data_IF_304188138294
#
_entry.id   IF_304188138294
#
_cell.length_a   1.000
_cell.length_b   1.000
_cell.length_c   1.000
_cell.angle_alpha   90.00
_cell.angle_beta   90.00
_cell.angle_gamma   90.00
#
_symmetry.space_group_name_H-M   'P 1'
#
loop_
_entity.id
_entity.type
_entity.pdbx_description
1 polymer ?
#
# COMPACT_ATOMS: atom_id res chain seq x y z
N UNK A 1 -7.94 50.00 11.75
CA UNK A 1 -7.10 48.99 12.30
C UNK A 1 -7.79 47.89 12.55
N UNK A 2 -7.19 46.97 11.57
CA UNK A 2 -8.03 45.24 10.42
C UNK A 2 -8.07 44.99 11.80
N UNK A 3 -9.42 43.86 12.30
CA UNK A 3 -9.40 43.56 13.00
C UNK A 3 -7.95 41.94 12.81
N UNK A 4 -8.04 41.91 14.46
CA UNK A 4 -6.75 40.53 14.75
C UNK A 4 -7.53 39.18 13.76
N UNK A 5 -6.32 39.00 12.71
CA UNK A 5 -7.03 37.89 11.99
C UNK A 5 -6.69 36.50 12.83
N UNK A 6 -7.56 35.81 13.15
CA UNK A 6 -7.75 34.70 14.11
C UNK A 6 -8.02 33.51 12.96
N UNK A 7 -7.06 32.52 12.84
CA UNK A 7 -6.95 31.76 12.11
C UNK A 7 -6.76 30.39 12.89
N UNK A 8 -7.73 29.39 13.10
CA UNK A 8 -7.84 28.15 13.25
C UNK A 8 -6.48 27.41 12.83
N UNK A 9 -4.96 26.82 13.65
CA UNK A 9 -4.30 25.81 13.22
C UNK A 9 -4.39 25.16 14.40
N UNK A 10 -3.46 24.18 13.34
CA UNK A 10 -3.20 22.74 14.00
C UNK A 10 -1.55 22.52 14.29
N UNK A 11 -1.30 22.50 15.80
CA UNK A 11 -0.35 22.20 16.21
C UNK A 11 0.12 21.00 16.42
N UNK A 12 1.95 20.83 15.70
CA UNK A 12 2.47 19.69 15.90
C UNK A 12 3.72 20.04 16.91
N UNK A 13 3.56 19.53 17.76
CA UNK A 13 4.91 19.85 18.91
C UNK A 13 5.81 18.61 18.55
N UNK A 14 7.19 19.13 18.20
CA UNK A 14 8.05 17.97 17.79
C UNK A 14 9.33 17.79 18.55
N UNK A 15 9.79 17.23 18.23
CA UNK A 15 11.67 16.78 19.11
C UNK A 15 12.25 15.86 18.11
N UNK A 16 13.41 16.23 18.50
CA UNK A 16 14.71 15.39 17.46
C UNK A 16 14.58 15.66 15.97
N UNK A 17 14.76 14.91 14.98
CA UNK A 17 14.96 15.07 13.90
C UNK A 17 13.75 14.76 12.83
N UNK A 18 12.71 15.11 13.26
CA UNK A 18 11.39 15.44 12.59
C UNK A 18 10.98 15.33 11.48
N UNK A 19 11.63 16.75 11.22
CA UNK A 19 11.72 16.93 9.66
C UNK A 19 12.85 15.69 8.37
N UNK A 20 13.75 15.13 9.54
CA UNK A 20 14.31 13.67 8.76
C UNK A 20 13.42 13.08 8.16
N UNK A 21 12.58 12.42 9.26
CA UNK A 21 11.59 11.52 9.12
C UNK A 21 10.51 11.62 7.84
N UNK A 22 9.73 13.14 7.69
CA UNK A 22 8.80 13.79 7.50
C UNK A 22 9.65 14.76 6.44
N UNK A 23 9.98 14.19 4.89
CA UNK A 23 10.26 14.66 3.98
C UNK A 23 9.67 16.11 3.92
N UNK A 24 9.20 17.07 4.68
CA UNK A 24 8.52 18.04 4.15
C UNK A 24 9.68 19.39 4.04
N UNK A 25 9.46 19.66 2.51
CA UNK A 25 10.49 20.48 2.00
C UNK A 25 9.95 22.07 2.47
N UNK A 26 11.18 23.11 3.12
CA UNK A 26 10.69 24.55 3.01
C UNK A 26 10.64 25.33 2.03
N UNK A 27 9.88 26.37 1.90
CA UNK A 27 9.54 27.33 0.99
C UNK A 27 10.79 28.51 1.09
N UNK A 28 10.81 28.64 2.52
CA UNK A 28 11.90 29.74 2.83
C UNK A 28 11.89 29.54 4.39
N UNK A 29 13.09 29.99 4.91
CA UNK A 29 13.66 30.07 6.53
C UNK A 29 14.88 28.88 6.73
N UNK A 30 14.71 28.23 7.73
CA UNK A 30 15.23 27.36 8.04
C UNK A 30 14.87 26.40 9.27
N UNK A 31 14.84 25.33 9.17
CA UNK A 31 14.61 24.47 10.15
C UNK A 31 14.74 23.93 11.61
N UNK A 32 14.51 23.51 12.88
CA UNK A 32 14.65 23.91 13.81
C UNK A 32 16.37 23.92 13.86
N UNK A 33 16.68 25.01 15.06
CA UNK A 33 17.91 24.28 15.11
C UNK A 33 17.77 23.66 16.82
N UNK A 34 19.15 23.30 17.25
CA UNK A 34 19.37 22.23 19.07
C UNK A 34 19.72 23.63 19.95
N UNK A 35 19.50 24.69 19.25
CA UNK A 35 19.82 26.15 20.17
C UNK A 35 18.71 26.23 21.16
N UNK A 36 19.12 26.19 22.48
CA UNK A 36 18.13 26.33 22.98
C UNK A 36 17.89 27.72 23.60
N UNK A 37 18.38 28.66 23.34
CA UNK A 37 18.23 30.03 23.45
C UNK A 37 16.97 30.44 22.34
N UNK A 38 16.59 29.97 21.41
CA UNK A 38 15.72 30.15 20.24
C UNK A 38 14.88 29.18 20.66
N UNK A 39 13.77 29.61 21.46
CA UNK A 39 12.90 28.48 22.18
C UNK A 39 11.28 29.38 21.82
N UNK A 40 11.32 30.06 20.90
CA UNK A 40 9.96 30.83 20.60
C UNK A 40 10.01 30.91 19.11
N UNK A 41 10.80 30.05 17.84
CA UNK A 41 10.95 29.92 16.64
C UNK A 41 9.49 28.60 16.83
N UNK A 42 9.09 29.16 15.04
CA UNK A 42 7.66 28.27 14.76
C UNK A 42 7.94 28.07 13.45
N UNK A 43 7.81 26.40 12.81
CA UNK A 43 7.64 27.00 11.54
C UNK A 43 5.91 27.13 10.75
N UNK A 44 5.87 27.85 9.96
CA UNK A 44 4.14 27.41 9.48
C UNK A 44 4.42 27.13 8.20
N UNK A 45 3.13 26.58 8.05
CA UNK A 45 2.74 26.27 6.17
C UNK A 45 2.54 27.23 5.44
N UNK A 46 2.66 27.08 3.90
CA UNK A 46 1.83 27.62 3.12
C UNK A 46 1.06 28.39 3.44
N UNK A 47 -0.09 27.53 3.92
CA UNK A 47 -1.30 28.30 3.51
C UNK A 47 -1.57 28.97 4.68
N UNK A 48 -1.34 28.84 6.09
CA UNK A 48 -1.49 29.79 7.14
C UNK A 48 -0.35 31.44 7.29
N UNK A 49 1.02 30.84 6.19
CA UNK A 49 1.83 32.03 5.94
C UNK A 49 0.82 32.98 5.04
N UNK A 50 0.22 32.19 4.12
CA UNK A 50 -0.67 33.28 2.91
C UNK A 50 -1.98 33.70 3.78
N UNK A 51 -2.67 32.94 4.55
CA UNK A 51 -3.71 33.60 5.26
C UNK A 51 -3.56 34.88 6.09
N UNK A 52 -2.28 34.87 6.76
CA UNK A 52 -1.45 35.90 8.09
C UNK A 52 -1.00 36.88 7.19
N UNK A 53 -0.22 36.50 6.44
CA UNK A 53 0.38 37.63 5.57
C UNK A 53 0.34 37.81 4.40
N UNK A 54 -0.24 37.38 3.28
CA UNK A 54 0.00 37.13 2.11
C UNK A 54 1.19 36.89 1.09
N UNK A 55 2.19 36.33 1.75
CA UNK A 55 3.26 36.32 1.57
C UNK A 55 3.55 34.84 1.87
N UNK A 56 4.70 34.24 1.26
CA UNK A 56 5.69 33.10 2.04
C UNK A 56 7.10 33.78 2.52
N UNK A 57 8.02 34.77 2.28
CA UNK A 57 8.63 35.73 2.58
C UNK A 57 8.34 36.77 3.40
N UNK A 58 8.10 35.80 4.77
CA UNK A 58 7.64 36.37 6.04
C UNK A 58 8.66 35.22 7.59
N UNK A 59 9.75 35.49 6.96
CA UNK A 59 10.85 35.08 7.93
C UNK A 59 11.06 36.08 8.74
N UNK A 60 10.85 35.95 10.17
CA UNK A 60 11.06 37.04 11.37
C UNK A 60 10.06 38.04 11.52
N UNK A 61 9.16 37.47 11.31
CA UNK A 61 7.84 37.94 11.72
C UNK A 61 7.51 37.09 13.03
N UNK A 62 6.30 37.63 14.31
CA UNK A 62 5.56 37.23 14.53
C UNK A 62 4.10 36.95 14.83
N UNK A 63 4.15 35.81 15.14
CA UNK A 63 2.73 35.52 15.63
C UNK A 63 2.25 35.06 16.64
N UNK A 64 1.27 35.35 17.00
CA UNK A 64 0.11 35.38 18.85
C UNK A 64 0.15 33.74 18.51
N UNK A 65 -0.01 32.91 19.68
CA UNK A 65 -0.68 31.76 19.73
C UNK A 65 -0.52 32.13 21.16
N UNK A 66 -2.62 32.17 21.67
CA UNK A 66 -2.76 32.01 23.33
C UNK A 66 -2.23 33.54 23.55
N UNK A 67 -1.62 34.91 22.58
CA UNK A 67 -1.97 35.72 22.80
C UNK A 67 0.20 36.05 23.36
N UNK A 68 0.58 34.88 23.19
CA UNK A 68 1.99 34.87 23.79
C UNK A 68 3.12 35.26 21.80
N UNK A 69 3.95 35.31 22.20
CA UNK A 69 4.49 36.17 21.02
C UNK A 69 5.57 35.16 20.64
N UNK A 70 5.77 33.96 19.05
CA UNK A 70 6.79 33.59 18.24
C UNK A 70 6.88 33.91 17.01
N UNK A 71 8.52 33.78 17.22
CA UNK A 71 9.27 33.96 15.69
C UNK A 71 9.16 32.92 14.46
N UNK A 72 8.75 33.36 13.48
CA UNK A 72 8.47 32.33 12.06
C UNK A 72 10.20 32.34 11.88
N UNK A 73 10.45 31.42 11.63
CA UNK A 73 11.76 31.16 11.50
C UNK A 73 12.09 30.43 9.80
N UNK A 74 10.67 29.61 9.84
CA UNK A 74 11.06 29.19 7.97
C UNK A 74 8.98 28.67 7.36
N UNK A 75 9.02 28.59 6.87
CA UNK A 75 7.92 27.93 6.13
C UNK A 75 7.96 26.82 5.35
N UNK A 76 7.32 25.90 6.03
CA UNK A 76 6.95 24.84 5.57
C UNK A 76 5.97 24.45 4.12
N UNK A 77 6.32 23.62 3.24
CA UNK A 77 5.38 23.38 1.86
C UNK A 77 4.45 22.78 2.55
N UNK A 78 3.16 22.80 1.89
CA UNK A 78 1.46 22.18 2.23
C UNK A 78 1.95 20.10 2.03
N UNK A 79 1.62 19.94 3.48
CA UNK A 79 1.28 18.58 3.26
C UNK A 79 -0.55 18.38 3.52
N UNK A 80 -0.75 17.81 2.48
CA UNK A 80 -2.40 17.50 2.14
C UNK A 80 -2.24 16.12 1.06
N UNK A 81 -2.87 15.15 1.79
CA UNK A 81 -3.81 14.47 0.77
C UNK A 81 -4.14 14.45 -0.65
N UNK A 82 -3.77 14.15 -1.72
CA UNK A 82 -4.65 14.05 -3.05
C UNK A 82 -6.61 14.59 -3.02
N UNK A 83 -6.52 15.55 -3.11
CA UNK A 83 -7.82 16.20 -3.15
C UNK A 83 -8.16 16.86 -1.80
N UNK A 84 -7.43 17.46 -0.78
CA UNK A 84 -7.94 17.82 0.22
C UNK A 84 -7.01 19.25 0.34
N UNK A 85 -7.60 19.84 0.77
CA UNK A 85 -7.21 21.47 0.83
C UNK A 85 -6.05 21.70 2.37
N UNK A 86 -5.35 22.04 2.05
CA UNK A 86 -4.01 22.37 3.38
C UNK A 86 -4.55 22.90 4.27
N UNK A 87 -5.15 22.67 5.46
CA UNK A 87 -5.14 23.14 6.31
C UNK A 87 -4.08 24.00 7.59
N UNK A 88 -4.05 25.30 8.05
CA UNK A 88 -3.68 26.19 8.66
C UNK A 88 -2.19 25.11 9.65
N UNK A 89 -1.34 24.95 9.36
CA UNK A 89 0.01 24.52 10.36
C UNK A 89 1.04 24.95 10.98
N UNK A 90 1.20 24.45 12.42
CA UNK A 90 2.27 25.20 12.81
C UNK A 90 3.04 23.88 13.49
N UNK A 91 4.53 23.79 13.18
CA UNK A 91 5.36 23.10 13.71
C UNK A 91 6.25 23.70 14.83
N UNK A 92 6.56 23.63 16.09
CA UNK A 92 7.11 23.79 17.12
C UNK A 92 7.84 22.76 17.67
N UNK A 93 8.64 22.85 18.88
CA UNK A 93 9.28 22.35 19.68
C UNK A 93 9.06 21.99 20.32
N UNK A 94 8.52 20.57 20.89
CA UNK A 94 7.96 20.21 22.15
C UNK A 94 8.18 20.19 23.68
N UNK A 95 9.73 20.90 24.49
CA UNK A 95 9.62 21.76 25.19
C UNK A 95 9.06 22.78 25.23
N UNK A 96 8.83 23.78 24.50
CA UNK A 96 8.01 24.98 24.38
C UNK A 96 6.82 24.95 24.28
N UNK A 97 5.66 23.79 23.54
CA UNK A 97 4.15 23.70 23.55
C UNK A 97 4.44 23.22 25.50
N UNK A 98 5.24 22.03 26.04
CA UNK A 98 5.05 21.76 27.33
C UNK A 98 4.73 23.02 28.04
N UNK A 99 5.73 23.87 27.93
CA UNK A 99 5.81 25.01 28.84
C UNK A 99 3.98 26.02 28.27
N UNK A 100 3.53 25.80 27.63
CA UNK A 100 2.28 26.30 27.23
C UNK A 100 1.13 25.03 27.63
N UNK A 101 1.39 24.02 27.65
CA UNK A 101 0.41 23.34 28.25
C UNK A 101 0.83 21.98 28.92
N UNK A 102 1.61 22.04 30.19
CA UNK A 102 1.40 21.00 30.58
C UNK A 102 1.06 19.52 30.74
N UNK A 103 -0.29 19.44 30.29
CA UNK A 103 -0.74 18.45 29.84
C UNK A 103 -0.42 17.88 28.51
N UNK A 104 0.58 18.37 27.95
CA UNK A 104 1.10 17.68 26.74
C UNK A 104 1.60 16.20 26.90
N UNK A 105 1.46 15.26 26.19
CA UNK A 105 2.02 13.78 26.54
C UNK A 105 2.48 13.42 24.80
N UNK A 106 3.58 13.01 24.96
CA UNK A 106 4.20 12.10 23.72
C UNK A 106 3.19 11.24 23.04
N UNK A 107 2.70 11.65 21.67
CA UNK A 107 1.36 10.40 21.39
C UNK A 107 2.08 9.92 19.99
N UNK A 108 3.30 9.64 19.35
CA UNK A 108 4.05 9.13 19.05
C UNK A 108 5.54 9.29 18.79
N UNK A 109 6.15 8.24 18.51
CA UNK A 109 7.78 8.03 18.61
C UNK A 109 7.68 7.19 17.62
N UNK A 110 8.99 7.81 16.56
CA UNK A 110 9.64 6.75 15.29
C UNK A 110 11.13 7.05 15.67
N UNK A 111 12.02 5.83 15.35
CA UNK A 111 13.02 5.09 15.68
C UNK A 111 13.55 4.70 14.49
N UNK A 112 14.67 4.36 14.05
CA UNK A 112 15.25 4.05 13.06
C UNK A 112 16.24 3.10 13.58
N UNK A 113 15.99 1.68 13.92
CA UNK A 113 17.08 0.94 13.70
C UNK A 113 17.69 -0.14 12.75
N UNK A 114 18.82 -0.59 13.19
CA UNK A 114 19.40 -1.93 11.93
C UNK A 114 18.36 -3.04 12.47
N UNK A 115 18.26 -3.92 11.55
CA UNK A 115 17.16 -4.97 10.96
C UNK A 115 17.83 -6.00 10.74
N UNK A 116 19.11 -6.24 11.46
CA UNK A 116 19.63 -7.75 10.48
C UNK A 116 18.95 -9.04 10.30
N UNK A 117 17.71 -9.33 10.60
CA UNK A 117 16.81 -10.63 10.29
C UNK A 117 15.81 -9.77 11.10
N UNK A 118 14.90 -10.66 10.64
CA UNK A 118 13.42 -10.32 10.32
C UNK A 118 13.34 -10.05 11.63
N UNK A 119 12.26 -9.37 12.33
CA UNK A 119 11.37 -8.61 13.31
C UNK A 119 12.73 -8.57 14.50
N UNK A 120 14.04 -7.88 14.54
CA UNK A 120 14.82 -7.85 15.15
C UNK A 120 14.97 -6.85 16.00
N UNK A 121 14.63 -5.71 15.29
CA UNK A 121 14.42 -4.29 15.82
C UNK A 121 12.92 -4.19 16.36
N UNK A 122 12.25 -4.99 16.31
CA UNK A 122 10.91 -4.77 17.12
C UNK A 122 10.90 -5.65 18.16
N UNK A 123 11.74 -6.48 18.15
CA UNK A 123 11.88 -7.27 19.37
C UNK A 123 12.38 -6.16 20.44
N UNK A 124 13.56 -5.73 20.46
CA UNK A 124 14.21 -4.68 21.16
C UNK A 124 13.36 -3.55 21.46
N UNK A 125 12.41 -3.43 20.43
CA UNK A 125 11.41 -2.11 20.91
C UNK A 125 10.71 -2.66 22.34
N UNK A 126 10.22 -3.68 21.75
CA UNK A 126 8.80 -4.39 22.68
C UNK A 126 9.37 -4.77 23.98
N UNK A 127 10.81 -4.99 23.95
CA UNK A 127 11.11 -5.17 25.08
C UNK A 127 11.86 -3.79 26.32
N UNK A 128 11.88 -3.09 25.90
CA UNK A 128 11.99 -1.72 26.67
C UNK A 128 10.89 -1.03 26.55
N UNK A 129 9.71 -1.00 25.78
CA UNK A 129 8.60 -0.57 25.70
C UNK A 129 7.87 -1.21 27.66
N UNK A 130 7.55 -0.50 28.13
CA UNK A 130 6.55 -1.05 29.84
C UNK A 130 5.40 -0.77 29.67
N UNK A 131 4.93 -0.18 28.56
CA UNK A 131 3.83 -0.04 28.55
C UNK A 131 2.14 -0.72 28.75
N UNK A 132 1.62 -0.41 29.25
CA UNK A 132 -0.05 -1.66 28.98
C UNK A 132 -0.62 -1.56 27.24
N UNK A 133 -1.21 -2.59 27.19
CA UNK A 133 -0.88 -2.85 25.49
C UNK A 133 -2.21 -2.11 25.13
N UNK A 134 -3.14 -1.50 25.59
CA UNK A 134 -4.24 -0.70 25.44
C UNK A 134 -3.71 0.54 25.20
N UNK A 135 -2.28 1.34 25.41
CA UNK A 135 -2.15 2.15 25.96
C UNK A 135 -1.08 2.62 24.62
N UNK A 136 -0.73 1.92 24.16
CA UNK A 136 0.39 1.97 22.86
C UNK A 136 0.50 0.90 21.63
N UNK A 137 0.84 1.59 20.55
CA UNK A 137 0.63 0.27 19.57
C UNK A 137 2.18 0.35 18.45
N UNK A 138 2.83 -1.01 18.67
CA UNK A 138 4.06 -0.97 18.12
C UNK A 138 3.75 -1.25 16.60
N UNK A 139 4.79 -0.20 15.28
CA UNK A 139 4.12 -0.46 14.44
C UNK A 139 5.77 -0.93 13.94
N UNK A 140 5.70 -1.90 12.65
CA UNK A 140 7.28 -1.94 11.99
C UNK A 140 6.68 -1.46 10.59
N UNK A 141 7.02 -0.87 10.20
CA UNK A 141 6.90 -0.01 8.75
C UNK A 141 8.01 -1.14 7.45
N UNK A 142 8.88 -1.83 8.06
CA UNK A 142 9.42 -2.40 7.44
C UNK A 142 9.17 -3.51 6.78
N UNK A 143 9.00 -3.85 5.28
CA UNK A 143 8.06 -4.65 4.22
C UNK A 143 6.97 -4.70 4.78
N UNK A 144 6.29 -3.78 5.13
CA UNK A 144 4.80 -3.25 5.54
C UNK A 144 4.08 -3.33 3.93
N UNK A 145 4.44 -2.85 2.60
CA UNK A 145 3.88 -2.88 1.61
C UNK A 145 4.27 -4.16 0.57
N UNK A 146 4.97 -5.16 0.95
CA UNK A 146 5.34 -6.36 0.67
C UNK A 146 3.71 -7.60 -0.02
N UNK A 147 4.39 -7.80 -0.79
CA UNK A 147 3.18 -8.99 -1.25
C UNK A 147 2.25 -9.82 -0.25
N UNK A 148 3.37 -10.47 0.65
CA UNK A 148 2.55 -11.31 1.92
C UNK A 148 2.74 -10.27 2.85
N UNK A 149 2.35 -9.52 3.12
CA UNK A 149 2.21 -8.56 4.33
C UNK A 149 0.93 -7.63 3.50
N UNK A 150 0.69 -7.50 2.41
CA UNK A 150 -0.50 -7.61 1.52
C UNK A 150 -1.74 -8.04 1.38
N UNK A 151 -1.46 -9.27 1.51
CA UNK A 151 -2.01 -10.59 1.43
C UNK A 151 -3.04 -10.92 2.98
N UNK A 152 -1.89 -10.48 3.92
CA UNK A 152 -2.01 -10.87 5.13
C UNK A 152 -3.25 -9.49 5.70
N UNK A 153 -3.05 -8.04 5.02
CA UNK A 153 -3.83 -7.36 4.88
C UNK A 153 -5.60 -7.86 4.73
N UNK A 154 -5.61 -8.41 3.53
CA UNK A 154 -6.70 -8.52 2.95
C UNK A 154 -7.31 -10.08 3.78
N UNK A 155 -6.44 -10.85 3.90
CA UNK A 155 -7.17 -11.62 5.30
C UNK A 155 -7.99 -11.20 6.55
N UNK A 156 -7.59 -10.28 7.17
CA UNK A 156 -7.60 -9.55 8.25
C UNK A 156 -8.54 -8.34 8.42
N UNK A 157 -9.10 -8.27 7.63
CA UNK A 157 -9.67 -6.92 7.25
C UNK A 157 -10.47 -6.46 8.36
N UNK A 158 -10.99 -7.60 9.54
CA UNK A 158 -12.08 -7.42 10.79
C UNK A 158 -11.34 -6.81 11.85
N UNK A 159 -10.12 -7.21 11.98
CA UNK A 159 -9.31 -7.19 13.17
C UNK A 159 -9.01 -5.73 13.08
N UNK A 160 -8.11 -5.34 11.58
CA UNK A 160 -7.64 -3.85 11.38
C UNK A 160 -8.65 -3.06 11.68
N UNK A 161 -10.20 -3.06 11.08
CA UNK A 161 -11.09 -2.36 11.31
C UNK A 161 -11.50 -2.03 12.73
N UNK A 162 -11.56 -2.87 13.71
CA UNK A 162 -12.03 -3.04 14.79
C UNK A 162 -10.31 -2.07 15.78
N UNK A 163 -10.59 -1.07 16.50
CA UNK A 163 -9.74 -0.13 16.92
C UNK A 163 -9.86 -0.64 18.54
N UNK A 164 -8.71 -1.45 19.18
CA UNK A 164 -8.70 -1.88 20.52
C UNK A 164 -8.02 -1.14 21.23
N UNK A 165 -7.14 -0.11 20.81
CA UNK A 165 -6.39 0.38 21.08
C UNK A 165 -6.65 2.01 21.77
N UNK A 166 -6.50 2.50 22.71
CA UNK A 166 -6.60 4.05 22.61
C UNK A 166 -5.70 5.21 22.21
N UNK A 167 -4.59 4.62 21.17
CA UNK A 167 -3.92 5.11 20.77
C UNK A 167 -3.95 6.23 19.55
N UNK A 168 -3.87 7.54 19.46
CA UNK A 168 -4.38 7.83 18.44
C UNK A 168 -2.95 8.10 17.05
N UNK A 169 -3.98 7.64 15.83
CA UNK A 169 -2.77 7.47 14.68
C UNK A 169 -2.44 8.88 14.29
N UNK A 170 -1.02 8.91 14.12
CA UNK A 170 -0.48 10.59 13.14
C UNK A 170 -1.04 10.54 11.71
N UNK A 171 -0.83 11.47 11.41
CA UNK A 171 -1.56 11.54 9.44
C UNK A 171 -1.14 10.74 8.74
N UNK A 172 0.59 10.59 9.13
CA UNK A 172 1.25 9.99 7.86
C UNK A 172 1.08 8.16 8.10
N UNK A 173 0.70 7.80 9.59
CA UNK A 173 0.12 6.45 9.55
C UNK A 173 -1.25 6.24 8.97
N UNK A 174 -2.49 7.15 9.16
CA UNK A 174 -3.29 6.97 8.88
C UNK A 174 -2.84 6.72 7.01
N UNK A 175 -2.51 7.66 6.68
CA UNK A 175 -1.91 7.51 5.31
C UNK A 175 -1.69 6.50 4.44
N UNK A 176 -0.66 5.96 5.55
CA UNK A 176 -0.10 4.26 4.93
C UNK A 176 -1.00 3.19 5.24
N UNK A 177 -2.31 3.18 6.10
CA UNK A 177 -2.83 2.40 6.67
C UNK A 177 -4.19 2.11 5.36
N UNK A 178 -3.92 3.44 4.76
CA UNK A 178 -5.30 3.71 3.51
C UNK A 178 -4.45 3.17 1.96
N UNK A 179 -3.05 3.67 1.79
CA UNK A 179 -2.26 3.20 1.43
C UNK A 179 -1.81 1.28 1.12
N UNK A 180 -1.90 0.56 2.26
CA UNK A 180 -1.99 -1.13 2.41
C UNK A 180 -3.60 -1.36 1.90
N UNK A 181 -4.78 -0.75 2.07
CA UNK A 181 -6.06 -0.66 1.96
C UNK A 181 -5.93 -0.81 0.13
N UNK A 182 -5.77 0.36 0.10
CA UNK A 182 -5.65 0.33 -1.00
C UNK A 182 -4.92 -0.97 -2.44
N UNK A 183 -3.34 -1.04 -1.57
CA UNK A 183 -2.69 -2.13 -2.16
C UNK A 183 -3.34 -3.65 -2.07
N UNK A 184 -4.06 -3.56 -1.19
CA UNK A 184 -4.87 -4.99 -0.95
C UNK A 184 -6.10 -5.02 -1.96
N UNK A 185 -6.74 -4.40 -2.02
CA UNK A 185 -7.53 -4.19 -3.05
C UNK A 185 -7.11 -4.71 -4.78
N UNK A 186 -6.11 -3.78 -4.72
CA UNK A 186 -5.55 -4.36 -6.17
C UNK A 186 -5.17 -5.42 -6.04
N UNK A 187 -4.40 -6.44 -5.21
CA UNK A 187 -3.95 -7.74 -4.69
C UNK A 187 -5.35 -8.38 -5.29
N UNK A 188 -6.35 -8.06 -4.15
CA UNK A 188 -7.75 -9.00 -4.75
C UNK A 188 -8.31 -9.11 -5.84
N UNK A 189 -8.35 -7.72 -6.82
CA UNK A 189 -8.41 -7.64 -8.32
C UNK A 189 -7.43 -8.38 -9.10
N UNK A 190 -6.39 -8.51 -8.99
CA UNK A 190 -5.06 -8.83 -9.71
C UNK A 190 -5.19 -10.75 -9.47
N UNK A 191 -5.98 -11.32 -8.32
CA UNK A 191 -6.22 -12.49 -7.90
C UNK A 191 -7.42 -13.36 -9.04
N UNK A 192 -8.20 -12.11 -8.72
CA UNK A 192 -9.76 -12.47 -9.65
C UNK A 192 -9.15 -12.64 -10.89
N UNK A 193 -8.62 -11.50 -11.72
CA UNK A 193 -8.15 -11.50 -13.08
C UNK A 193 -7.33 -12.97 -13.35
N UNK A 194 -6.46 -13.28 -12.53
CA UNK A 194 -5.62 -14.30 -12.85
C UNK A 194 -6.19 -15.99 -12.68
N UNK A 195 -7.56 -16.03 -11.61
CA UNK A 195 -8.27 -16.88 -11.77
C UNK A 195 -8.50 -17.04 -13.10
N UNK A 196 -9.70 -16.50 -13.37
CA UNK A 196 -10.43 -15.83 -14.86
C UNK A 196 -9.50 -16.47 -16.04
N UNK A 197 -8.07 -15.71 -15.99
CA UNK A 197 -7.04 -16.60 -16.93
C UNK A 197 -7.07 -17.90 -17.10
N UNK A 198 -6.76 -18.71 -15.77
CA UNK A 198 -6.24 -19.64 -15.65
C UNK A 198 -7.60 -20.58 -16.01
N UNK A 199 -9.23 -20.05 -15.63
CA UNK A 199 -10.11 -21.20 -15.95
C UNK A 199 -10.29 -21.22 -17.36
N UNK A 200 -10.45 -19.55 -18.11
CA UNK A 200 -10.36 -19.81 -19.46
C UNK A 200 -8.72 -21.26 -20.56
N UNK A 201 -8.18 -20.56 -19.41
CA UNK A 201 -6.71 -21.78 -20.22
C UNK A 201 -7.08 -23.07 -20.21
N UNK A 202 -7.48 -23.29 -18.79
CA UNK A 202 -7.81 -24.85 -18.21
C UNK A 202 -9.30 -25.68 -19.32
N UNK A 203 -10.17 -24.24 -19.87
CA UNK A 203 -11.44 -24.48 -20.71
C UNK A 203 -10.91 -24.94 -22.20
N UNK A 204 -9.97 -24.20 -22.68
CA UNK A 204 -8.78 -24.16 -24.10
C UNK A 204 -8.24 -25.71 -23.55
N UNK A 205 -7.43 -26.07 -23.16
CA UNK A 205 -6.82 -27.56 -23.13
C UNK A 205 -7.70 -28.33 -23.15
N UNK A 206 -8.86 -28.28 -22.20
CA UNK A 206 -9.99 -29.48 -21.65
C UNK A 206 -10.12 -29.75 -23.32
N UNK A 207 -11.21 -28.45 -24.14
CA UNK A 207 -11.35 -28.78 -25.62
C UNK A 207 -10.56 -28.54 -26.50
N UNK A 208 -9.13 -28.66 -26.60
CA UNK A 208 -8.23 -28.98 -27.59
C UNK A 208 -8.11 -30.77 -27.36
N UNK A 209 -7.60 -30.61 -25.81
CA UNK A 209 -7.75 -32.58 -25.98
C UNK A 209 -8.62 -33.01 -26.11
N UNK A 210 -10.39 -33.09 -26.14
CA UNK A 210 -11.28 -33.31 -26.89
C UNK A 210 -11.68 -33.65 -28.37
N UNK A 211 -11.18 -32.18 -28.66
CA UNK A 211 -11.26 -32.95 -30.00
C UNK A 211 -10.16 -33.28 -30.80
N UNK A 212 -9.16 -33.51 -30.08
CA UNK A 212 -7.68 -34.25 -30.45
C UNK A 212 -8.38 -35.55 -30.52
N UNK A 213 -9.12 -36.00 -29.68
CA UNK A 213 -9.60 -37.51 -29.04
C UNK A 213 -10.43 -37.83 -30.00
N UNK A 214 -11.28 -36.81 -30.56
CA UNK A 214 -12.97 -36.88 -31.99
C UNK A 214 -11.81 -36.99 -33.32
N UNK A 215 -10.94 -36.52 -33.26
CA UNK A 215 -10.06 -36.55 -34.75
C UNK A 215 -9.28 -38.19 -34.81
N UNK A 216 -9.06 -38.19 -33.83
CA UNK A 216 -8.14 -39.25 -33.39
C UNK A 216 -9.20 -40.55 -33.69
N UNK A 217 -10.64 -41.01 -33.14
CA UNK A 217 -11.49 -42.22 -32.86
C UNK A 217 -11.81 -42.03 -34.58
N UNK A 218 -12.25 -40.48 -35.46
CA UNK A 218 -12.54 -40.48 -36.41
C UNK A 218 -11.67 -41.25 -37.81
N UNK A 219 -10.55 -40.82 -37.32
CA UNK A 219 -9.08 -41.60 -38.34
C UNK A 219 -9.02 -42.55 -37.89
N UNK A 220 -9.34 -43.63 -36.45
CA UNK A 220 -9.30 -44.99 -36.47
C UNK A 220 -10.23 -45.33 -37.27
N UNK A 221 -11.57 -44.84 -36.90
CA UNK A 221 -12.69 -45.98 -37.64
C UNK A 221 -12.36 -45.74 -39.12
N UNK A 222 -11.93 -44.59 -39.86
CA UNK A 222 -11.82 -44.73 -41.54
C UNK A 222 -10.40 -45.90 -41.55
N UNK A 223 -9.22 -45.82 -40.81
CA UNK A 223 -8.36 -47.00 -41.13
C UNK A 223 -9.21 -48.49 -41.07
N UNK A 224 -9.98 -48.65 -40.20
CA UNK A 224 -10.75 -49.97 -39.78
C UNK A 224 -11.47 -50.33 -40.88
N UNK A 225 -12.29 -49.17 -41.28
CA UNK A 225 -13.57 -49.60 -42.77
C UNK A 225 -12.15 -49.87 -43.83
N UNK A 226 -11.46 -49.09 -43.97
CA UNK A 226 -10.34 -49.43 -45.17
C UNK A 226 -9.73 -50.73 -45.46
N UNK A 227 -9.30 -51.16 -44.00
CA UNK A 227 -8.70 -52.38 -43.39
C UNK A 227 -10.02 -53.61 -43.89
N UNK A 228 -10.86 -53.48 -43.61
CA UNK A 228 -12.46 -54.12 -43.41
C UNK A 228 -12.47 -54.17 -44.93
N UNK A 229 -12.56 -53.19 -45.72
CA UNK A 229 -12.93 -53.26 -46.89
C UNK A 229 -11.63 -53.85 -47.84
N UNK A 230 -10.49 -53.98 -47.62
CA UNK A 230 -9.37 -54.60 -48.29
C UNK A 230 -9.65 -56.17 -48.15
N UNK A 231 -9.91 -56.65 -47.11
CA UNK A 231 -10.12 -57.66 -46.60
C UNK A 231 -10.89 -58.45 -47.59
N UNK A 232 -12.22 -57.84 -47.12
CA UNK A 232 -13.38 -58.34 -48.17
C UNK A 232 -12.90 -58.42 -49.65
N UNK A 233 -12.38 -57.24 -50.15
CA UNK A 233 -12.17 -56.81 -51.81
C UNK A 233 -10.85 -58.74 -52.06
N UNK A 234 -10.08 -58.69 -51.14
CA UNK A 234 -9.05 -59.66 -51.48
C UNK A 234 -9.62 -61.28 -50.94
N UNK A 235 -11.04 -61.39 -50.71
CA UNK A 235 -12.03 -62.81 -50.18
C UNK A 235 -12.61 -62.55 -51.63
N UNK A 236 -13.40 -61.91 -51.92
CA UNK A 236 -14.05 -61.72 -53.29
C UNK A 236 -13.17 -62.30 -54.48
N UNK A 237 -11.81 -61.62 -54.14
CA UNK A 237 -11.36 -61.91 -55.51
C UNK A 237 -10.81 -63.60 -55.33
N UNK A 238 -10.40 -63.95 -54.15
CA UNK A 238 -10.08 -65.29 -54.26
C UNK A 238 -11.21 -66.05 -54.50
N UNK A 239 -12.60 -65.68 -54.36
CA UNK A 239 -13.54 -66.78 -54.59
C UNK A 239 -13.77 -66.62 -56.13
N UNK A 240 -13.58 -65.56 -56.79
CA UNK A 240 -13.85 -65.88 -58.39
C UNK A 240 -12.84 -66.32 -58.89
N UNK A 241 -11.33 -65.98 -58.37
CA UNK A 241 -9.96 -66.93 -59.39
C UNK A 241 -10.59 -68.25 -58.81
N UNK A 242 -10.92 -68.94 -57.45
CA UNK A 242 -11.21 -70.64 -57.22
C UNK A 242 -12.76 -70.88 -58.52
N UNK A 243 -14.24 -69.74 -58.42
CA UNK A 243 -14.74 -70.30 -59.42
C UNK A 243 -13.89 -69.96 -60.79
N UNK A 244 -13.16 -69.64 -61.45
CA UNK A 244 -12.44 -69.31 -62.73
C UNK A 244 -12.27 -71.07 -62.65
N UNK A 245 -10.73 -71.51 -61.70
CA UNK A 245 -10.34 -72.59 -61.72
C UNK A 245 -11.42 -73.69 -62.01
N UNK A 246 -12.38 -73.39 -61.37
CA UNK A 246 -13.76 -74.42 -61.17
C UNK A 246 -14.21 -75.11 -63.21
N UNK A 247 -13.85 -73.42 -63.61
CA UNK A 247 -14.89 -73.69 -65.47
C UNK A 247 -13.72 -73.95 -65.95
N UNK A 248 -13.02 -74.12 -65.85
CA UNK A 248 -11.48 -74.15 -66.42
C UNK A 248 -11.29 -75.93 -66.76
N UNK A 249 -12.04 -77.08 -66.38
CA UNK A 249 -11.63 -78.08 -65.84
C UNK A 249 -12.94 -79.04 -65.88
N UNK A 250 -14.07 -78.21 -66.31
CA UNK A 250 -15.05 -78.86 -67.12
C UNK A 250 -15.28 -78.44 -68.86
#
# INVERSE_FOLDING_TARGET
MDAATNIPAQVTAIGGDFFYFHNIPLLSGNYFTDDPLNSDHVIINESLAWQLFGSNDIIGKDIFINDVPYNITGVSKDMHGENQAANPHIYMQYDVYQRMDNSAFISCYEVLLPNPISDFALNIVKEYVRLNQMEHEIIQNTERFNLINTFKVLSNLKERNIKTSKVLYPEWENTARITEYKLARLLLLRIIISAMMLTVLIVMIIVYRTNISDFFEKTVKVIKTKAKNTKIAKAIEERRRKEYEKKEYH
#
